data_IF_196564579477
#
_entry.id   IF_196564579477
#
_cell.length_a   1.000
_cell.length_b   1.000
_cell.length_c   1.000
_cell.angle_alpha   90.00
_cell.angle_beta   90.00
_cell.angle_gamma   90.00
#
_symmetry.space_group_name_H-M   'P 1'
#
loop_
_entity.id
_entity.type
_entity.pdbx_description
1 polymer ?
#
# COMPACT_ATOMS: atom_id res chain seq x y z
N UNK A 1 5.51 2.42 13.55
CA UNK A 1 6.61 0.87 13.20
C UNK A 1 7.83 1.35 12.42
N UNK A 2 7.92 2.55 11.87
CA UNK A 2 9.33 2.59 11.49
C UNK A 2 9.89 1.55 10.77
N UNK A 3 9.20 0.79 9.20
CA UNK A 3 9.83 0.19 8.50
C UNK A 3 11.30 0.50 7.58
N UNK A 4 12.13 -0.14 7.74
CA UNK A 4 13.20 0.08 7.13
C UNK A 4 12.97 0.15 5.57
N UNK A 5 13.80 1.72 4.91
CA UNK A 5 13.21 1.98 3.66
C UNK A 5 12.22 1.71 2.77
N UNK A 6 10.66 2.55 3.31
CA UNK A 6 9.46 1.90 2.82
C UNK A 6 8.95 2.41 1.22
N UNK A 7 10.05 3.82 1.35
CA UNK A 7 9.72 3.88 -0.29
C UNK A 7 11.05 2.56 -1.18
N UNK A 8 11.54 2.86 -0.90
CA UNK A 8 12.27 1.61 -1.67
C UNK A 8 11.28 0.13 -2.51
N UNK A 9 10.83 0.01 -1.37
CA UNK A 9 9.76 -1.52 -0.81
C UNK A 9 8.84 -0.99 -2.14
N UNK A 10 8.54 -0.04 -2.13
CA UNK A 10 7.12 0.70 -2.92
C UNK A 10 7.43 0.59 -3.88
N UNK A 11 8.82 1.24 -4.47
CA UNK A 11 9.81 1.43 -5.84
C UNK A 11 10.13 0.02 -6.64
N UNK A 12 9.63 -1.35 -5.74
CA UNK A 12 10.20 -2.16 -6.49
C UNK A 12 8.89 -2.88 -6.88
N UNK A 13 7.60 -2.57 -6.29
CA UNK A 13 6.72 -2.70 -6.71
C UNK A 13 6.42 -2.67 -8.22
N UNK A 14 6.48 -1.53 -8.77
CA UNK A 14 6.02 -0.46 -9.88
C UNK A 14 7.10 -0.54 -10.95
N UNK A 15 8.28 -1.33 -10.50
CA UNK A 15 9.55 -1.44 -11.32
C UNK A 15 9.66 -3.14 -11.64
N UNK A 16 8.26 -3.99 -11.52
CA UNK A 16 8.24 -5.39 -12.55
C UNK A 16 8.09 -5.45 -13.66
N UNK A 17 7.37 -4.07 -14.28
CA UNK A 17 6.93 -4.26 -15.61
C UNK A 17 5.49 -4.77 -16.35
N UNK A 18 5.13 -5.25 -14.51
CA UNK A 18 3.68 -5.68 -14.69
C UNK A 18 2.48 -4.99 -14.17
N UNK A 19 1.34 -4.90 -14.98
CA UNK A 19 0.21 -4.08 -13.91
C UNK A 19 -0.23 -4.22 -12.83
N UNK A 20 -0.18 -2.71 -12.04
CA UNK A 20 -0.27 -2.80 -10.77
C UNK A 20 -1.67 -2.82 -10.49
N UNK A 21 -2.23 -3.73 -9.91
CA UNK A 21 -3.44 -4.20 -10.00
C UNK A 21 -4.03 -4.42 -7.95
N UNK A 22 -5.16 -4.78 -7.70
CA UNK A 22 -5.28 -5.04 -6.28
C UNK A 22 -4.82 -6.41 -6.04
N UNK A 23 -4.52 -7.48 -6.62
CA UNK A 23 -3.93 -8.69 -6.01
C UNK A 23 -2.41 -8.58 -6.14
N UNK A 24 -1.90 -7.69 -6.88
CA UNK A 24 -0.31 -7.08 -6.51
C UNK A 24 -0.06 -6.25 -5.72
N UNK A 25 -1.04 -5.62 -5.24
CA UNK A 25 -0.91 -4.52 -4.53
C UNK A 25 -1.26 -5.34 -2.79
N UNK A 26 -1.92 -6.43 -2.72
CA UNK A 26 -2.25 -7.08 -1.68
C UNK A 26 -1.34 -8.13 -1.27
N UNK A 27 -0.75 -8.99 -2.07
CA UNK A 27 0.28 -9.56 -1.93
C UNK A 27 1.34 -8.89 -1.65
N UNK A 28 2.17 -7.77 -2.43
CA UNK A 28 2.97 -6.80 -1.33
C UNK A 28 2.42 -5.98 0.40
N UNK A 29 1.12 -6.09 0.68
CA UNK A 29 1.09 -5.58 2.02
C UNK A 29 1.34 -7.13 2.51
N UNK A 30 0.80 -8.17 2.05
CA UNK A 30 1.21 -9.68 3.09
C UNK A 30 2.12 -9.87 3.05
N UNK A 31 3.38 -9.61 2.64
CA UNK A 31 5.01 -9.78 2.28
C UNK A 31 5.54 -8.93 3.20
N UNK A 32 5.06 -7.36 3.34
CA UNK A 32 5.50 -6.59 4.58
C UNK A 32 5.86 -7.25 6.22
N UNK A 33 6.83 -6.66 6.67
CA UNK A 33 6.95 -6.97 7.79
C UNK A 33 6.95 -5.95 8.80
N UNK A 34 5.13 -5.80 8.52
CA UNK A 34 4.23 -4.79 9.70
C UNK A 34 4.02 -5.59 10.64
N UNK A 35 3.16 -4.67 11.33
CA UNK A 35 1.99 -5.44 12.02
C UNK A 35 0.63 -6.02 11.92
N UNK A 36 -0.26 -6.95 11.82
CA UNK A 36 -1.61 -7.00 11.00
C UNK A 36 -2.12 -6.36 11.23
N UNK A 37 -2.45 -5.30 12.42
CA UNK A 37 -3.26 -3.67 12.54
C UNK A 37 -2.82 -3.15 11.36
N UNK A 38 -1.94 -3.14 10.76
CA UNK A 38 -1.29 -2.17 10.07
C UNK A 38 -1.85 -2.56 8.62
N UNK A 39 -1.60 -4.17 8.15
CA UNK A 39 -1.70 -4.97 7.61
C UNK A 39 -3.41 -4.64 7.06
N UNK A 40 -4.15 -4.68 8.14
CA UNK A 40 -5.59 -4.49 7.87
C UNK A 40 -5.84 -3.37 7.24
N UNK A 41 -5.57 -2.14 7.81
CA UNK A 41 -5.70 -0.82 7.64
C UNK A 41 -5.16 -0.77 6.34
N UNK A 42 -4.13 -1.17 5.12
CA UNK A 42 -3.60 -0.83 4.38
C UNK A 42 -4.38 -1.75 3.39
N UNK A 43 -4.98 -2.64 3.38
CA UNK A 43 -5.96 -3.62 2.88
C UNK A 43 -7.13 -2.82 2.05
N UNK A 44 -7.52 -2.02 3.48
CA UNK A 44 -9.15 -1.25 3.18
C UNK A 44 -8.62 -0.12 1.77
N UNK A 45 -7.68 0.46 1.77
CA UNK A 45 -7.06 1.43 0.89
C UNK A 45 -7.60 0.78 -0.45
N UNK A 46 -8.38 2.09 -1.24
CA UNK A 46 -8.51 1.53 -2.53
C UNK A 46 -8.13 2.90 -3.49
N UNK A 47 -8.65 2.47 -4.72
CA UNK A 47 -8.49 3.99 -5.50
C UNK A 47 -9.09 5.18 -5.11
N UNK A 48 -10.65 5.00 -4.93
CA UNK A 48 -11.91 5.38 -4.47
C UNK A 48 -11.61 6.37 -3.28
N UNK A 49 -10.97 5.54 -2.43
CA UNK A 49 -10.68 6.09 -0.88
C UNK A 49 -9.74 6.98 -0.33
N UNK A 50 -8.76 7.06 -1.18
CA UNK A 50 -7.36 7.35 -1.17
C UNK A 50 -7.45 8.67 -1.75
N UNK A 51 -8.08 9.08 -1.25
CA UNK A 51 -8.69 11.12 -2.20
C UNK A 51 -7.55 11.89 -1.40
N UNK A 52 -7.33 11.53 -0.17
CA UNK A 52 -6.74 12.85 1.01
C UNK A 52 -8.30 12.97 1.31
N UNK A 53 -8.10 14.22 2.51
CA UNK A 53 -9.23 14.97 3.23
C UNK A 53 -10.07 16.15 1.83
N UNK A 54 -10.88 15.52 1.82
CA UNK A 54 -11.67 16.66 1.41
C UNK A 54 -12.89 17.22 2.16
N UNK A 55 -12.62 18.43 2.21
CA UNK A 55 -13.46 19.37 2.82
C UNK A 55 -14.30 20.07 2.24
N UNK A 56 -15.41 19.82 2.49
CA UNK A 56 -16.69 20.68 1.49
C UNK A 56 -17.65 21.49 2.83
N UNK A 57 -16.77 22.57 2.32
CA UNK A 57 -17.46 24.43 3.20
C UNK A 57 -18.92 24.23 2.53
#
# INVERSE_FOLDING_TARGET
EGYPHPYEALKQLTRTGKPVDRQTIHEFILALGVSDEVKQELMQITPHNYTGIISFE
#
